data_IF_677028282356
#
_entry.id   IF_677028282356
#
_cell.length_a   1.000
_cell.length_b   1.000
_cell.length_c   1.000
_cell.angle_alpha   90.00
_cell.angle_beta   90.00
_cell.angle_gamma   90.00
#
_symmetry.space_group_name_H-M   'P 1'
#
loop_
_entity.id
_entity.type
_entity.pdbx_description
1 polymer ?
#
# COMPACT_ATOMS: atom_id res chain seq x y z
N UNK A 1 -19.98 -6.62 20.80
CA UNK A 1 -19.68 -7.26 19.71
C UNK A 1 -20.41 -6.31 18.54
N UNK A 2 -21.46 -5.53 18.33
CA UNK A 2 -21.83 -4.60 16.99
C UNK A 2 -20.51 -3.58 16.32
N UNK A 3 -19.57 -2.76 17.27
CA UNK A 3 -18.27 -2.08 17.00
C UNK A 3 -17.76 -3.21 16.04
N UNK A 4 -17.08 -4.40 16.62
CA UNK A 4 -16.69 -5.40 15.78
C UNK A 4 -16.76 -5.64 14.49
N UNK A 5 -18.45 -5.46 13.80
CA UNK A 5 -19.59 -5.81 12.92
C UNK A 5 -18.50 -4.45 12.16
N UNK A 6 -18.91 -3.69 12.43
CA UNK A 6 -18.23 -2.23 11.67
C UNK A 6 -17.05 -1.51 11.11
N UNK A 7 -16.34 -3.09 11.78
CA UNK A 7 -14.71 -2.42 10.76
C UNK A 7 -14.80 -2.73 9.62
N UNK A 8 -14.94 -1.86 8.43
CA UNK A 8 -14.73 -2.28 7.40
C UNK A 8 -13.38 -2.86 6.74
N UNK A 9 -13.19 -3.87 6.05
CA UNK A 9 -12.44 -4.43 5.35
C UNK A 9 -11.11 -3.64 4.95
N UNK A 10 -11.51 -2.23 4.37
CA UNK A 10 -10.87 -1.67 4.03
C UNK A 10 -9.80 -0.51 5.12
N UNK A 11 -10.11 -1.13 6.16
CA UNK A 11 -9.05 -0.86 7.32
C UNK A 11 -7.73 -1.84 7.22
N UNK A 12 -7.98 -2.40 6.73
CA UNK A 12 -6.51 -3.65 5.85
C UNK A 12 -5.63 -2.69 5.40
N UNK A 13 -5.83 -1.22 4.44
CA UNK A 13 -5.50 -0.33 3.36
C UNK A 13 -4.76 0.59 4.61
N UNK A 14 -5.29 0.85 5.87
CA UNK A 14 -4.86 1.74 7.17
C UNK A 14 -3.53 0.72 7.90
N UNK A 15 -3.95 -0.61 8.18
CA UNK A 15 -2.86 -1.33 9.21
C UNK A 15 -1.67 -1.30 8.25
N UNK A 16 -1.76 -1.37 6.74
CA UNK A 16 -0.38 -1.36 5.88
C UNK A 16 -0.18 0.20 5.90
N UNK A 17 -0.55 1.05 5.59
CA UNK A 17 -0.21 2.55 5.49
C UNK A 17 0.22 2.79 7.22
N UNK A 18 -0.02 2.40 7.88
CA UNK A 18 0.48 2.51 9.36
C UNK A 18 2.13 1.88 9.81
N UNK A 19 1.89 0.82 8.99
CA UNK A 19 2.96 -0.48 9.25
C UNK A 19 4.14 0.58 8.23
N UNK A 20 3.71 0.22 7.47
CA UNK A 20 4.48 1.64 6.52
C UNK A 20 5.39 2.64 7.00
N UNK A 21 4.36 3.64 7.35
CA UNK A 21 4.73 4.56 7.68
C UNK A 21 5.35 4.88 8.86
N UNK A 22 5.27 3.74 9.96
CA UNK A 22 6.45 3.30 11.14
C UNK A 22 7.85 3.04 10.66
N UNK A 23 7.91 2.63 9.23
CA UNK A 23 9.39 2.06 8.70
C UNK A 23 10.00 3.67 8.07
N UNK A 24 9.17 4.48 7.21
CA UNK A 24 9.54 5.66 6.94
C UNK A 24 10.19 6.31 8.02
N UNK A 25 9.24 6.68 9.02
CA UNK A 25 9.97 7.59 10.08
C UNK A 25 11.09 6.37 10.90
N UNK A 26 11.71 5.21 10.91
CA UNK A 26 12.25 4.59 11.66
C UNK A 26 13.65 5.26 11.83
N UNK A 27 14.47 6.22 10.38
CA UNK A 27 15.31 7.08 10.69
C UNK A 27 15.71 8.26 11.78
N UNK A 28 14.37 8.63 12.51
CA UNK A 28 13.68 9.56 13.27
C UNK A 28 13.95 8.62 14.74
N UNK A 29 14.28 7.38 14.75
CA UNK A 29 14.14 6.56 15.97
C UNK A 29 13.26 5.29 16.06
N UNK A 30 13.71 4.22 16.73
CA UNK A 30 13.55 2.76 16.36
C UNK A 30 11.82 3.02 17.41
N UNK A 31 11.83 3.59 18.32
CA UNK A 31 11.00 3.58 19.16
C UNK A 31 9.43 4.07 18.34
N UNK A 32 9.97 5.16 17.19
CA UNK A 32 8.95 6.09 16.66
C UNK A 32 8.57 4.55 15.90
N UNK A 33 9.39 3.89 14.97
CA UNK A 33 9.06 2.56 14.56
C UNK A 33 7.81 1.95 14.66
N UNK A 34 8.26 1.20 16.46
CA UNK A 34 7.34 0.78 16.93
C UNK A 34 5.99 1.01 17.31
N UNK A 35 5.82 2.55 17.76
CA UNK A 35 4.78 3.38 17.88
C UNK A 35 3.98 2.97 16.73
N UNK A 36 4.35 3.42 15.50
CA UNK A 36 3.28 3.54 14.50
C UNK A 36 3.05 1.69 14.18
N UNK A 37 3.87 0.71 14.42
CA UNK A 37 4.12 -0.29 14.35
C UNK A 37 2.61 -1.01 15.01
N UNK A 38 2.89 -0.66 16.56
CA UNK A 38 2.15 -0.93 17.47
C UNK A 38 0.61 -0.77 17.40
N UNK A 39 0.46 0.53 16.50
CA UNK A 39 -0.50 0.92 16.36
C UNK A 39 -1.82 0.10 14.97
N UNK A 40 -0.58 -0.51 14.46
CA UNK A 40 -1.28 -1.11 12.70
C UNK A 40 -1.48 -2.78 13.52
N UNK A 41 -1.22 -3.18 14.57
CA UNK A 41 -0.84 -4.49 14.91
C UNK A 41 -2.31 -4.55 15.61
N UNK A 42 -2.50 -3.18 16.76
CA UNK A 42 -3.90 -3.37 17.32
C UNK A 42 -5.30 -3.51 16.38
N UNK A 43 -4.71 -2.65 15.59
CA UNK A 43 -5.80 -2.74 14.28
C UNK A 43 -6.46 -3.98 13.13
N UNK A 44 -4.63 -4.57 13.31
CA UNK A 44 -4.90 -5.97 12.75
C UNK A 44 -5.85 -7.02 13.39
N UNK A 45 -5.45 -6.83 14.79
CA UNK A 45 -6.08 -7.51 15.90
C UNK A 45 -7.98 -7.16 15.65
N UNK A 46 -7.92 -5.95 15.67
CA UNK A 46 -9.50 -5.83 15.42
C UNK A 46 -10.15 -6.36 14.21
N UNK A 47 -9.34 -6.28 13.04
CA UNK A 47 -9.67 -7.12 11.50
C UNK A 47 -10.00 -8.62 11.20
N UNK A 48 -8.76 -9.06 12.31
CA UNK A 48 -9.04 -10.32 12.87
C UNK A 48 -10.18 -11.23 13.38
N UNK A 49 -10.22 -10.29 14.40
CA UNK A 49 -11.60 -10.24 15.43
C UNK A 49 -13.07 -10.24 14.55
N UNK A 50 -12.98 -9.08 13.67
CA UNK A 50 -14.09 -9.07 12.61
C UNK A 50 -13.89 -10.68 11.28
N UNK A 51 -13.11 -11.13 10.98
CA UNK A 51 -13.41 -11.81 10.73
C UNK A 51 -13.23 -13.53 11.38
N UNK A 52 -13.33 -13.42 12.60
CA UNK A 52 -13.54 -14.83 13.01
C UNK A 52 -15.19 -14.80 14.13
N UNK A 53 -15.38 -13.36 14.26
CA UNK A 53 -16.99 -13.53 14.45
C UNK A 53 -17.69 -13.06 13.45
N UNK A 54 -17.56 -12.82 12.29
CA UNK A 54 -18.60 -12.29 11.42
C UNK A 54 -18.47 -12.47 9.95
N UNK A 55 -17.78 -13.36 9.80
CA UNK A 55 -17.85 -14.18 8.51
C UNK A 55 -18.57 -13.92 7.42
N UNK A 56 -19.55 -14.08 7.65
CA UNK A 56 -20.64 -13.56 6.24
C UNK A 56 -20.66 -12.02 6.27
N UNK A 57 -19.96 -10.77 7.08
CA UNK A 57 -20.08 -9.78 6.35
C UNK A 57 -18.88 -9.30 5.66
N UNK A 58 -17.39 -10.29 6.27
CA UNK A 58 -16.55 -10.09 4.86
C UNK A 58 -17.01 -10.48 3.69
N UNK A 59 -17.85 -11.60 3.70
CA UNK A 59 -18.23 -12.62 2.24
C UNK A 59 -18.94 -10.96 1.27
N UNK A 60 -19.64 -10.33 2.17
CA UNK A 60 -20.50 -9.49 1.47
C UNK A 60 -19.81 -8.46 1.40
N UNK A 61 -18.69 -7.99 2.13
CA UNK A 61 -17.35 -7.23 1.24
C UNK A 61 -16.92 -7.28 0.13
N UNK A 62 -15.87 -8.70 0.17
CA UNK A 62 -15.41 -9.62 -0.54
C UNK A 62 -16.28 -9.58 -1.69
N UNK A 63 -17.76 -9.27 -2.11
CA UNK A 63 -18.31 -10.01 -3.30
C UNK A 63 -17.67 -8.96 -4.40
N UNK A 64 -17.69 -7.75 -4.24
CA UNK A 64 -17.45 -6.93 -5.32
C UNK A 64 -16.20 -6.38 -5.60
N UNK A 65 -15.86 -6.23 -6.97
CA UNK A 65 -13.95 -6.02 -7.05
C UNK A 65 -13.27 -4.99 -6.29
N UNK A 66 -13.99 -3.66 -5.87
CA UNK A 66 -13.49 -2.97 -4.76
C UNK A 66 -13.31 -3.75 -3.52
N UNK A 67 -14.08 -4.74 -2.66
CA UNK A 67 -13.33 -4.95 -1.85
C UNK A 67 -12.63 -6.03 -1.95
N UNK A 68 -13.10 -6.93 -2.51
CA UNK A 68 -11.80 -7.88 -3.12
C UNK A 68 -10.93 -7.27 -3.29
N UNK A 69 -10.47 -6.60 -4.45
CA UNK A 69 -9.05 -5.82 -4.03
C UNK A 69 -8.33 -5.19 -3.30
N UNK A 70 -9.19 -4.66 -2.14
CA UNK A 70 -9.03 -4.20 -1.38
C UNK A 70 -8.63 -4.91 -0.23
N UNK A 71 -8.59 -5.86 -0.20
CA UNK A 71 -8.42 -7.07 0.69
C UNK A 71 -6.89 -7.66 0.22
N UNK A 72 -6.24 -7.30 -0.77
CA UNK A 72 -4.75 -7.53 -0.96
C UNK A 72 -3.60 -6.87 -0.15
N UNK A 73 -4.50 -5.98 0.59
CA UNK A 73 -3.17 -4.76 1.50
C UNK A 73 -3.60 -5.54 2.93
N UNK A 74 -4.61 -6.82 3.18
CA UNK A 74 -3.74 -7.58 4.59
C UNK A 74 -2.49 -8.44 4.31
N UNK A 75 -2.29 -9.08 3.23
CA UNK A 75 -1.01 -9.61 3.11
C UNK A 75 -0.23 -8.90 2.73
N UNK A 76 -0.14 -7.81 2.51
CA UNK A 76 0.87 -7.01 2.04
C UNK A 76 1.43 -6.81 3.67
N UNK A 77 0.14 -6.29 4.48
CA UNK A 77 0.85 -5.70 5.65
C UNK A 77 1.38 -7.01 6.86
N UNK A 78 0.93 -8.11 6.29
CA UNK A 78 1.60 -9.13 6.97
C UNK A 78 3.13 -9.77 6.36
N UNK A 79 3.41 -9.05 5.11
CA UNK A 79 4.83 -8.68 4.88
C UNK A 79 5.99 -7.63 5.30
N UNK A 80 4.83 -6.85 5.77
CA UNK A 80 5.79 -5.91 6.80
C UNK A 80 5.82 -6.44 8.23
N UNK A 81 4.72 -6.77 8.92
CA UNK A 81 5.05 -7.52 10.27
C UNK A 81 6.00 -7.93 10.24
N UNK A 82 6.16 -9.12 8.96
CA UNK A 82 7.16 -10.23 8.95
C UNK A 82 8.48 -9.67 9.90
N UNK A 83 9.12 -8.32 9.05
CA UNK A 83 10.04 -7.70 8.84
C UNK A 83 9.92 -6.89 10.57
N UNK A 84 8.67 -6.57 10.72
CA UNK A 84 8.83 -5.99 12.55
C UNK A 84 9.31 -7.24 13.05
N UNK A 85 8.31 -8.40 12.94
CA UNK A 85 8.67 -9.67 14.00
C UNK A 85 9.93 -9.96 13.78
N UNK A 86 10.52 -9.89 13.14
CA UNK A 86 12.28 -10.76 13.01
C UNK A 86 13.18 -10.55 13.81
N UNK A 87 13.63 -9.07 14.62
CA UNK A 87 13.99 -9.04 15.83
C UNK A 87 13.88 -9.63 16.42
N UNK A 88 12.21 -9.61 16.89
CA UNK A 88 11.90 -10.45 18.55
C UNK A 88 11.68 -11.78 18.59
N UNK A 89 11.18 -12.31 16.92
CA UNK A 89 10.77 -14.17 16.66
C UNK A 89 10.94 -14.33 15.29
N UNK A 90 12.32 -14.61 15.13
CA UNK A 90 13.15 -14.83 13.96
C UNK A 90 12.09 -16.39 13.20
N UNK A 91 12.17 -17.09 13.73
CA UNK A 91 11.49 -18.49 13.67
C UNK A 91 9.89 -18.05 13.09
N UNK A 92 9.47 -17.11 13.11
CA UNK A 92 8.14 -17.14 12.75
C UNK A 92 7.95 -16.02 11.47
N UNK A 93 8.95 -14.96 11.77
CA UNK A 93 9.11 -13.90 10.82
C UNK A 93 9.18 -14.19 9.11
N UNK A 94 9.84 -15.43 8.88
CA UNK A 94 10.19 -16.05 7.60
C UNK A 94 9.13 -16.33 7.04
N UNK A 95 8.53 -17.75 7.75
CA UNK A 95 7.75 -17.91 7.09
C UNK A 95 5.99 -17.57 7.07
N UNK A 96 5.91 -16.63 8.18
CA UNK A 96 4.72 -14.90 7.77
C UNK A 96 4.88 -14.72 6.34
N UNK A 97 6.53 -14.33 6.87
CA UNK A 97 6.35 -13.68 4.86
C UNK A 97 6.48 -15.03 3.94
N UNK A 98 6.36 -15.87 3.98
CA UNK A 98 6.12 -16.46 2.88
C UNK A 98 4.34 -16.87 2.78
N UNK A 99 3.74 -17.15 4.02
CA UNK A 99 2.48 -17.45 4.04
C UNK A 99 1.98 -16.15 3.16
N UNK A 100 2.44 -14.66 3.74
CA UNK A 100 1.69 -13.45 3.16
C UNK A 100 1.78 -13.02 1.44
N UNK A 101 3.42 -14.21 0.79
CA UNK A 101 3.15 -14.08 -0.55
C UNK A 101 2.41 -15.27 -1.22
N UNK A 102 1.93 -16.21 -0.25
CA UNK A 102 0.80 -17.32 -1.25
C UNK A 102 -0.47 -16.29 -0.71
N UNK A 103 -0.61 -16.01 0.15
CA UNK A 103 -2.20 -15.36 0.22
C UNK A 103 -2.81 -14.14 -0.87
N UNK A 104 -1.57 -13.22 -1.20
CA UNK A 104 -1.53 -12.21 -2.42
C UNK A 104 -1.61 -13.33 -3.73
N UNK A 105 -0.74 -14.48 -4.05
CA UNK A 105 -0.47 -14.69 -5.27
C UNK A 105 -2.20 -15.41 -5.07
N UNK A 106 -2.85 -16.32 -4.41
CA UNK A 106 -4.15 -17.01 -3.97
C UNK A 106 -4.95 -15.76 -4.79
N UNK A 107 -5.11 -14.67 -3.74
CA UNK A 107 -5.81 -12.98 -4.17
C UNK A 107 -6.12 -12.95 -5.35
N UNK A 108 -4.72 -12.88 -5.82
CA UNK A 108 -4.12 -12.58 -7.49
C UNK A 108 -5.07 -13.90 -8.40
N UNK A 109 -4.97 -14.49 -7.97
CA UNK A 109 -5.71 -15.72 -8.98
C UNK A 109 -6.74 -15.53 -8.94
N UNK A 110 -7.41 -15.89 -7.56
CA UNK A 110 -8.81 -15.29 -7.57
C UNK A 110 -9.94 -14.26 -8.04
N UNK A 111 -9.01 -13.16 -8.08
CA UNK A 111 -9.15 -11.86 -8.73
C UNK A 111 -9.25 -12.02 -10.26
N UNK A 112 -8.51 -12.56 -11.01
CA UNK A 112 -7.92 -12.67 -12.46
C UNK A 112 -9.09 -13.45 -12.91
N UNK A 113 -9.42 -15.17 -11.87
CA UNK A 113 -10.40 -15.63 -12.08
C UNK A 113 -11.93 -14.71 -12.58
N UNK A 114 -12.11 -13.90 -11.32
CA UNK A 114 -13.60 -13.29 -10.89
C UNK A 114 -13.85 -12.19 -12.30
N UNK A 115 -12.70 -11.53 -11.99
CA UNK A 115 -12.67 -10.09 -12.93
C UNK A 115 -12.33 -9.87 -14.61
N UNK A 116 -11.03 -10.32 -14.30
CA UNK A 116 -9.99 -10.27 -15.64
C UNK A 116 -10.59 -11.51 -16.74
N UNK A 117 -10.66 -12.34 -16.53
CA UNK A 117 -11.65 -13.55 -17.36
C UNK A 117 -12.79 -13.14 -17.56
N UNK A 118 -13.84 -12.57 -16.61
CA UNK A 118 -14.89 -12.09 -17.05
C UNK A 118 -14.74 -10.74 -17.02
N UNK A 119 -14.16 -10.00 -18.12
CA UNK A 119 -13.84 -8.49 -18.07
C UNK A 119 -15.23 -7.95 -18.56
N UNK A 120 -15.39 -6.78 -17.53
CA UNK A 120 -16.44 -5.43 -17.42
C UNK A 120 -15.80 -4.73 -17.46
N UNK A 121 -15.57 -3.39 -18.20
CA UNK A 121 -14.65 -2.65 -18.04
C UNK A 121 -15.60 -1.67 -16.68
N UNK A 122 -16.41 -1.52 -16.44
CA UNK A 122 -17.19 -0.60 -15.39
C UNK A 122 -16.52 -1.58 -13.80
N UNK A 123 -15.99 -2.88 -13.66
CA UNK A 123 -15.46 -3.20 -12.53
C UNK A 123 -13.86 -2.76 -12.55
N UNK A 124 -13.14 -2.55 -13.17
CA UNK A 124 -11.88 -1.80 -13.16
C UNK A 124 -11.75 -0.40 -12.48
N UNK A 125 -11.04 -0.97 -11.64
CA UNK A 125 -10.79 0.30 -10.29
C UNK A 125 -9.49 0.37 -10.10
N UNK A 126 -8.83 1.19 -9.55
CA UNK A 126 -7.32 1.34 -9.06
C UNK A 126 -6.61 0.73 -8.27
N UNK A 127 -7.95 -0.35 -6.98
CA UNK A 127 -7.88 -1.68 -6.63
C UNK A 127 -6.76 -2.37 -7.39
N UNK A 128 -7.20 -2.71 -8.92
CA UNK A 128 -5.99 -3.41 -9.63
C UNK A 128 -5.06 -3.37 -9.92
N UNK A 129 -4.45 -2.08 -8.82
CA UNK A 129 -2.97 -2.08 -8.55
C UNK A 129 -2.52 -2.23 -7.19
N UNK A 130 -3.33 -2.86 -6.51
CA UNK A 130 -3.06 -3.59 -5.22
C UNK A 130 -2.95 -4.86 -5.31
N UNK A 131 -4.19 -5.68 -5.90
CA UNK A 131 -4.22 -6.60 -6.33
C UNK A 131 -3.09 -7.60 -7.15
N UNK A 132 -2.78 -6.80 -8.06
CA UNK A 132 -1.51 -7.11 -9.22
C UNK A 132 0.07 -6.35 -9.08
N UNK A 133 0.31 -5.74 -8.44
CA UNK A 133 1.31 -4.62 -8.17
C UNK A 133 1.68 -4.89 -6.52
N UNK A 134 1.02 -5.24 -5.34
CA UNK A 134 0.81 -5.03 -4.52
C UNK A 134 1.92 -6.37 -3.90
N UNK A 135 1.81 -7.07 -4.52
CA UNK A 135 3.56 -8.55 -4.39
C UNK A 135 4.46 -7.82 -4.49
N UNK A 136 4.51 -6.35 -4.84
CA UNK A 136 6.18 -5.91 -4.80
C UNK A 136 6.68 -5.38 -3.22
N UNK A 137 5.67 -5.63 -2.71
CA UNK A 137 5.91 -5.14 -1.47
C UNK A 137 6.95 -6.51 -0.86
N UNK A 138 6.68 -7.84 -1.31
CA UNK A 138 7.65 -8.72 -1.37
C UNK A 138 9.13 -8.49 -1.99
N UNK A 139 9.19 -8.09 -3.09
CA UNK A 139 10.70 -7.18 -3.55
C UNK A 139 10.85 -6.62 -2.45
N UNK A 140 10.49 -5.16 -1.84
CA UNK A 140 10.85 -4.28 -0.91
C UNK A 140 11.61 -4.85 0.63
N UNK A 141 10.67 -6.17 0.69
CA UNK A 141 11.06 -6.92 2.10
C UNK A 141 12.05 -7.65 2.11
N UNK A 142 12.49 -8.75 0.77
CA UNK A 142 13.26 -9.52 0.62
C UNK A 142 14.37 -9.32 1.28
N UNK A 143 15.58 -8.33 1.23
CA UNK A 143 16.63 -8.68 1.77
C UNK A 143 16.75 -8.57 2.67
N UNK A 144 15.57 -8.50 4.11
CA UNK A 144 15.57 -9.00 5.08
C UNK A 144 15.32 -10.29 5.25
N UNK A 145 15.32 -11.11 4.34
CA UNK A 145 15.10 -12.52 4.43
C UNK A 145 16.85 -13.59 3.32
N UNK A 146 17.27 -12.78 2.98
CA UNK A 146 18.39 -12.75 1.89
C UNK A 146 17.40 -13.58 0.70
N UNK A 147 16.51 -13.37 0.28
CA UNK A 147 15.86 -13.86 -0.48
C UNK A 147 15.50 -12.77 -1.94
N UNK A 148 16.82 -11.99 -2.28
CA UNK A 148 16.73 -11.18 -3.35
C UNK A 148 16.63 -11.83 -4.92
N UNK A 149 16.88 -12.56 -4.83
CA UNK A 149 16.96 -13.51 -6.32
C UNK A 149 14.92 -13.21 -6.64
N UNK A 150 14.06 -14.01 -5.73
CA UNK A 150 12.93 -13.89 -5.82
C UNK A 150 12.34 -12.46 -5.68
N UNK A 151 12.69 -11.58 -4.92
CA UNK A 151 12.65 -10.10 -4.79
C UNK A 151 12.46 -9.56 -6.29
N UNK A 152 13.54 -9.67 -7.22
CA UNK A 152 14.18 -9.57 -8.39
C UNK A 152 12.80 -10.01 -9.58
N UNK A 153 12.14 -11.13 -9.35
CA UNK A 153 11.50 -11.90 -9.98
C UNK A 153 9.68 -10.67 -9.74
N UNK A 154 9.46 -11.12 -9.28
CA UNK A 154 8.45 -10.16 -8.45
C UNK A 154 8.32 -9.00 -9.09
N UNK A 155 9.46 -8.40 -8.73
CA UNK A 155 9.61 -6.68 -9.10
C UNK A 155 9.28 -6.86 -10.82
N UNK A 156 9.86 -7.35 -11.85
CA UNK A 156 9.36 -7.51 -13.03
C UNK A 156 8.08 -8.36 -13.53
N UNK A 157 7.43 -9.27 -12.93
CA UNK A 157 6.34 -8.98 -12.71
C UNK A 157 5.35 -8.01 -12.17
N UNK A 158 5.85 -7.14 -11.49
CA UNK A 158 5.01 -5.99 -10.75
C UNK A 158 4.61 -5.03 -11.38
N UNK A 159 6.29 -4.61 -12.37
CA UNK A 159 6.20 -3.39 -12.82
C UNK A 159 6.06 -3.49 -14.35
N UNK A 160 5.78 -4.85 -14.87
CA UNK A 160 5.11 -5.10 -15.96
C UNK A 160 3.46 -4.94 -15.53
N UNK A 161 2.61 -5.59 -14.85
CA UNK A 161 1.86 -5.33 -14.01
C UNK A 161 1.45 -4.29 -14.45
N UNK A 162 2.18 -3.36 -13.72
CA UNK A 162 1.78 -1.95 -13.59
C UNK A 162 1.86 -1.00 -14.79
N UNK A 163 2.94 -1.24 -15.86
CA UNK A 163 2.78 -0.71 -17.41
C UNK A 163 1.23 -0.89 -18.01
N UNK A 164 0.89 -2.60 -17.70
CA UNK A 164 -0.88 -3.12 -18.59
C UNK A 164 -1.16 -1.93 -17.91
N UNK A 165 -1.47 -2.01 -16.42
CA UNK A 165 -2.47 -1.68 -15.59
C UNK A 165 -2.68 -0.09 -15.58
N UNK A 166 -1.68 0.86 -16.32
CA UNK A 166 -1.08 2.11 -15.92
C UNK A 166 -2.71 2.68 -17.25
N UNK A 167 -2.23 1.47 -17.99
CA UNK A 167 -3.10 1.76 -19.77
C UNK A 167 -5.05 2.05 -19.25
N UNK A 168 -4.97 0.20 -18.73
CA UNK A 168 -6.42 0.07 -18.04
C UNK A 168 -6.83 0.70 -17.15
N UNK A 169 -6.48 1.29 -16.51
CA UNK A 169 -7.07 1.53 -15.07
C UNK A 169 -7.62 3.23 -15.78
N UNK A 170 -6.58 3.95 -16.39
CA UNK A 170 -6.85 5.09 -16.53
C UNK A 170 -7.51 5.31 -17.72
N UNK A 171 -7.60 4.44 -18.56
CA UNK A 171 -8.62 4.39 -19.44
C UNK A 171 -10.23 4.31 -19.03
N UNK A 172 -10.54 3.29 -18.24
CA UNK A 172 -11.21 3.65 -17.61
C UNK A 172 -11.16 4.84 -16.56
N UNK A 173 -10.93 5.35 -15.94
CA UNK A 173 -11.48 7.08 -14.78
C UNK A 173 -11.75 7.80 -16.16
N UNK A 174 -10.99 7.94 -17.94
CA UNK A 174 -11.39 8.87 -18.62
C UNK A 174 -12.69 8.85 -18.81
N UNK A 175 -13.04 7.44 -19.40
CA UNK A 175 -14.09 7.12 -20.20
C UNK A 175 -15.41 7.38 -19.27
N UNK A 176 -15.54 6.99 -17.48
CA UNK A 176 -16.54 6.69 -17.06
C UNK A 176 -16.68 7.27 -15.68
N UNK A 177 -17.76 7.64 -15.67
CA UNK A 177 -17.85 8.41 -14.06
C UNK A 177 -17.93 7.43 -12.71
N UNK A 178 -17.08 8.00 -11.73
CA UNK A 178 -16.74 7.68 -10.71
C UNK A 178 -17.69 7.99 -9.71
N UNK A 179 -18.21 6.79 -8.92
CA UNK A 179 -19.02 7.15 -7.44
C UNK A 179 -18.91 7.80 -6.58
N UNK A 180 -19.03 8.54 -6.15
CA UNK A 180 -18.78 9.31 -4.80
C UNK A 180 -17.71 8.95 -3.83
N UNK A 181 -18.39 7.68 -3.04
CA UNK A 181 -17.95 6.60 -2.17
C UNK A 181 -16.33 5.94 -2.80
N UNK A 182 -16.52 6.04 -3.90
CA UNK A 182 -15.03 5.28 -4.67
C UNK A 182 -14.14 6.40 -5.35
N UNK A 183 -14.36 7.89 -5.30
CA UNK A 183 -13.78 9.05 -5.74
C UNK A 183 -11.87 8.77 -4.75
N UNK A 184 -11.83 8.59 -3.04
CA UNK A 184 -10.63 8.61 -3.09
C UNK A 184 -9.79 7.29 -3.38
N UNK A 185 -10.26 6.43 -3.77
CA UNK A 185 -9.71 5.29 -4.11
C UNK A 185 -8.72 5.82 -5.55
N UNK A 186 -8.65 6.78 -6.48
CA UNK A 186 -7.72 7.41 -6.79
C UNK A 186 -6.79 7.80 -6.55
N UNK A 187 -6.39 7.76 -5.20
CA UNK A 187 -4.96 7.87 -4.66
C UNK A 187 -4.42 6.53 -4.54
N UNK A 188 -4.78 5.40 -4.77
CA UNK A 188 -3.73 4.74 -5.12
C UNK A 188 -3.08 4.79 -6.48
N UNK A 189 -3.42 5.55 -7.32
CA UNK A 189 -1.99 5.90 -8.33
C UNK A 189 -0.87 6.38 -7.99
N UNK A 190 -1.07 6.80 -6.95
CA UNK A 190 0.44 7.51 -6.40
C UNK A 190 1.54 5.88 -5.69
N UNK A 191 0.68 5.04 -5.43
CA UNK A 191 1.18 3.58 -5.02
C UNK A 191 2.16 2.58 -5.67
N UNK A 192 1.63 2.19 -6.76
CA UNK A 192 2.34 1.33 -7.79
C UNK A 192 3.62 1.34 -8.34
N UNK A 193 3.70 2.84 -8.75
CA UNK A 193 5.00 3.38 -9.66
C UNK A 193 5.64 3.33 -8.21
N UNK A 194 6.04 4.17 -6.95
CA UNK A 194 6.53 4.49 -5.88
C UNK A 194 6.80 2.51 -4.96
N UNK A 195 5.71 1.96 -5.11
CA UNK A 195 6.31 0.69 -4.63
C UNK A 195 6.89 0.32 -5.59
N UNK A 196 7.12 0.08 -6.97
CA UNK A 196 7.99 -0.83 -7.81
C UNK A 196 9.65 0.11 -7.78
N UNK A 197 9.73 1.26 -7.41
CA UNK A 197 10.70 2.14 -7.21
C UNK A 197 11.31 1.65 -5.83
N UNK A 198 10.69 1.76 -4.45
CA UNK A 198 10.92 0.55 -3.60
C UNK A 198 11.58 -0.57 -3.43
N UNK A 199 10.89 -1.07 -4.34
CA UNK A 199 10.99 -2.39 -4.35
C UNK A 199 12.74 -2.73 -5.03
N UNK A 200 12.57 -1.92 -6.17
CA UNK A 200 14.39 -2.10 -7.17
C UNK A 200 15.02 -1.41 -6.07
N UNK A 201 15.14 -0.81 -5.60
CA UNK A 201 16.35 0.55 -4.96
C UNK A 201 16.47 -0.98 -3.32
N UNK A 202 15.17 -1.85 -2.82
CA UNK A 202 15.88 -2.89 -2.21
C UNK A 202 16.33 -4.08 -2.58
N UNK A 203 15.64 -4.35 -3.93
CA UNK A 203 16.00 -5.91 -4.22
C UNK A 203 17.09 -6.06 -5.02
N UNK A 204 17.54 -4.93 -5.61
CA UNK A 204 18.08 -5.05 -6.40
C UNK A 204 20.15 -4.33 -6.21
N UNK A 205 21.01 -5.56 -5.77
CA UNK A 205 22.50 -5.33 -5.62
C UNK A 205 23.17 -3.69 -6.11
N UNK A 206 23.42 -4.16 -7.27
CA UNK A 206 23.72 -3.21 -8.59
C UNK A 206 22.90 -2.36 -8.76
N UNK A 207 22.57 -1.66 -9.01
CA UNK A 207 21.55 -0.70 -9.73
C UNK A 207 22.05 0.22 -10.68
N UNK A 208 21.18 0.57 -11.62
CA UNK A 208 21.44 1.86 -12.75
C UNK A 208 20.83 2.74 -12.08
N UNK A 209 21.72 3.84 -12.22
CA UNK A 209 21.43 5.11 -12.05
C UNK A 209 20.25 5.84 -13.05
N UNK A 210 20.36 5.64 -14.33
CA UNK A 210 19.46 6.18 -15.19
C UNK A 210 18.17 5.65 -15.15
N UNK A 211 17.65 4.24 -14.35
CA UNK A 211 16.80 3.75 -14.58
C UNK A 211 16.07 4.07 -13.01
N UNK A 212 17.17 4.16 -11.83
CA UNK A 212 16.74 5.01 -10.52
C UNK A 212 15.83 6.68 -10.83
N UNK A 213 16.90 7.39 -11.53
CA UNK A 213 16.29 8.59 -12.13
C UNK A 213 14.91 8.48 -13.00
N UNK A 214 14.82 7.75 -13.45
CA UNK A 214 13.54 7.33 -14.45
C UNK A 214 12.53 7.22 -13.65
N UNK A 215 12.55 6.18 -12.23
CA UNK A 215 11.76 5.37 -11.32
C UNK A 215 11.25 6.60 -10.43
N UNK A 216 12.26 7.17 -10.11
CA UNK A 216 12.33 8.57 -9.20
C UNK A 216 11.06 9.52 -9.83
N UNK A 217 11.73 10.30 -11.13
CA UNK A 217 10.80 11.16 -11.81
C UNK A 217 9.15 10.90 -11.89
N UNK A 218 8.85 8.83 -12.43
CA UNK A 218 7.60 8.58 -12.98
C UNK A 218 6.69 8.96 -11.48
N UNK A 219 7.93 8.38 -10.26
CA UNK A 219 6.72 8.30 -9.15
C UNK A 219 6.32 9.65 -8.88
N UNK A 220 7.18 10.70 -8.59
CA UNK A 220 7.29 12.00 -8.42
C UNK A 220 6.07 12.93 -9.06
N UNK A 221 6.10 12.47 -10.40
CA UNK A 221 4.76 12.88 -11.48
C UNK A 221 3.30 12.39 -10.51
N UNK A 222 3.25 11.23 -10.72
CA UNK A 222 2.20 10.44 -10.34
C UNK A 222 1.94 10.44 -8.76
N UNK A 223 2.47 10.85 -8.02
CA UNK A 223 2.15 11.86 -6.61
C UNK A 223 1.83 13.00 -6.71
N UNK A 224 2.35 13.22 -7.50
CA UNK A 224 1.64 15.06 -8.02
C UNK A 224 -0.07 14.92 -8.48
N UNK A 225 -0.08 13.95 -9.00
CA UNK A 225 -1.33 14.25 -9.78
C UNK A 225 -1.95 13.36 -8.45
N UNK A 226 -1.80 12.61 -8.15
CA UNK A 226 -2.65 11.98 -6.57
C UNK A 226 -3.05 13.10 -5.27
N UNK A 227 -1.86 13.83 -5.43
CA UNK A 227 -1.68 15.15 -4.22
C UNK A 227 -2.92 16.38 -4.39
N UNK A 228 -2.77 16.58 -6.13
CA UNK A 228 -3.67 17.14 -6.41
C UNK A 228 -5.27 17.11 -6.49
N UNK A 229 -5.56 15.80 -6.47
CA UNK A 229 -6.52 15.04 -6.67
C UNK A 229 -6.95 15.18 -4.70
N UNK A 230 -5.97 14.75 -3.73
CA UNK A 230 -6.77 14.67 -2.34
C UNK A 230 -7.20 15.88 -1.87
N UNK A 231 -6.84 16.86 -2.01
CA UNK A 231 -7.12 18.24 -2.02
C UNK A 231 -8.75 18.49 -1.55
N UNK A 232 -9.45 17.98 -2.57
CA UNK A 232 -10.85 17.80 -2.97
C UNK A 232 -11.51 16.59 -2.51
N UNK A 233 -10.67 15.36 -2.45
CA UNK A 233 -11.34 14.38 -1.79
C UNK A 233 -11.80 14.41 -0.35
N UNK A 234 -10.80 15.06 0.32
CA UNK A 234 -10.34 15.24 2.16
C UNK A 234 -11.70 15.64 2.33
N UNK A 235 -12.29 16.59 1.21
CA UNK A 235 -13.60 17.74 1.88
C UNK A 235 -14.98 16.48 1.58
N UNK A 236 -14.92 15.49 1.07
CA UNK A 236 -15.92 14.22 1.15
C UNK A 236 -16.46 13.98 2.97
N UNK A 237 -17.73 13.25 2.94
CA UNK A 237 -17.40 12.72 3.99
C UNK A 237 -16.91 11.54 4.14
N UNK A 238 -17.00 10.73 5.75
CA UNK A 238 -16.09 9.73 5.27
C UNK A 238 -17.02 8.35 4.48
N UNK A 239 -15.76 7.95 3.74
CA UNK A 239 -15.97 6.86 2.85
C UNK A 239 -14.72 5.61 3.58
N UNK A 240 -14.63 4.43 3.52
CA UNK A 240 -14.00 3.36 3.94
C UNK A 240 -13.00 3.57 2.70
N UNK A 241 -12.87 4.00 1.69
CA UNK A 241 -11.76 4.45 0.66
C UNK A 241 -11.09 5.34 1.28
N UNK A 242 -10.96 5.97 2.24
CA UNK A 242 -10.09 6.84 2.81
C UNK A 242 -9.18 6.59 3.08
N UNK A 243 -9.30 5.15 3.45
CA UNK A 243 -7.86 3.67 3.37
C UNK A 243 -6.27 4.31 2.09
N UNK A 244 -7.05 4.86 1.33
CA UNK A 244 -6.09 5.66 -0.11
C UNK A 244 -5.10 6.33 0.41
N UNK A 245 -5.22 7.15 1.21
CA UNK A 245 -4.49 8.35 1.60
C UNK A 245 -3.35 7.96 2.43
N UNK A 246 -3.26 6.40 2.71
CA UNK A 246 -2.10 6.00 3.69
C UNK A 246 -1.41 5.59 2.92
N UNK A 247 -1.59 3.89 2.65
CA UNK A 247 -0.20 3.25 1.90
C UNK A 247 0.41 4.45 0.85
N UNK A 248 -0.14 4.36 -0.25
CA UNK A 248 -0.11 5.05 -1.50
C UNK A 248 0.83 6.30 -1.13
N UNK A 249 0.72 7.47 -0.16
CA UNK A 249 1.79 8.46 -0.03
C UNK A 249 2.89 8.00 0.63
N UNK A 250 2.54 7.21 1.90
CA UNK A 250 3.99 6.47 2.25
C UNK A 250 4.90 5.90 1.73
N UNK A 251 4.43 5.11 0.79
CA UNK A 251 5.32 4.43 -0.47
C UNK A 251 5.84 5.03 -1.03
N UNK A 252 4.98 5.95 -1.34
CA UNK A 252 5.54 7.68 -2.51
C UNK A 252 7.13 7.99 -1.24
N UNK A 253 6.92 8.35 -0.49
CA UNK A 253 8.15 9.33 0.47
C UNK A 253 8.79 8.35 0.70
N UNK A 254 8.43 6.81 1.05
CA UNK A 254 9.92 5.83 1.03
C UNK A 254 10.71 5.65 -0.20
N UNK A 255 10.03 5.70 -1.51
CA UNK A 255 10.66 5.75 -2.80
C UNK A 255 11.44 6.85 -3.20
N UNK A 256 10.92 8.22 -2.97
CA UNK A 256 11.91 9.06 -3.14
C UNK A 256 12.99 9.41 -2.17
N UNK A 257 12.44 9.28 -0.81
CA UNK A 257 13.52 8.93 0.58
C UNK A 257 15.14 8.18 0.29
N UNK A 258 14.89 6.92 -0.25
CA UNK A 258 15.63 5.97 -0.86
C UNK A 258 16.00 6.39 -2.22
N UNK A 259 15.52 6.39 -3.44
CA UNK A 259 16.39 6.96 -4.46
C UNK A 259 17.17 8.27 -4.28
N UNK A 260 17.00 9.23 -3.22
CA UNK A 260 17.99 10.43 -2.81
C UNK A 260 19.34 9.87 -2.48
N UNK A 261 19.01 8.61 -1.51
CA UNK A 261 20.09 8.13 -0.97
C UNK A 261 20.72 7.11 -1.81
N UNK A 262 20.28 6.37 -2.61
CA UNK A 262 20.75 5.54 -3.61
C UNK A 262 22.02 6.36 -4.62
N UNK A 263 20.86 7.63 -5.29
CA UNK A 263 21.71 8.34 -6.12
C UNK A 263 22.93 9.18 -5.32
N UNK A 264 22.86 9.43 -4.22
CA UNK A 264 23.98 10.05 -3.30
C UNK A 264 25.13 8.76 -3.10
N UNK A 265 24.62 7.54 -2.92
CA UNK A 265 25.73 6.80 -2.62
C UNK A 265 26.45 6.62 -4.15
N UNK A 266 25.55 6.82 -5.38
CA UNK A 266 26.43 6.31 -6.72
C UNK A 266 27.30 7.70 -6.96
N UNK A 267 27.11 9.02 -6.30
CA UNK A 267 28.50 10.09 -6.50
C UNK A 267 26.91 10.88 -7.50
N UNK A 268 25.91 10.92 -6.73
CA UNK A 268 24.84 11.86 -7.45
C UNK A 268 24.09 12.87 -6.38
N UNK A 269 24.69 13.66 -5.72
CA UNK A 269 24.35 14.02 -5.02
C UNK A 269 22.58 14.95 -5.25
N UNK A 270 21.74 14.93 -4.32
CA UNK A 270 20.35 15.52 -5.10
C UNK A 270 20.18 16.26 -3.91
N UNK A 271 20.60 17.21 -3.11
CA UNK A 271 20.53 17.53 -1.82
C UNK A 271 19.26 18.23 -2.07
N UNK A 272 19.22 19.16 -3.63
CA UNK A 272 18.04 19.76 -3.11
C UNK A 272 16.04 19.38 -3.13
N UNK A 273 16.74 18.10 -3.35
CA UNK A 273 15.43 16.98 -2.92
C UNK A 273 15.00 17.12 -1.30
N UNK A 274 15.86 16.88 -0.48
CA UNK A 274 15.95 16.94 0.96
C UNK A 274 14.33 17.73 1.69
N UNK A 275 14.20 18.75 1.08
CA UNK A 275 13.29 19.44 1.23
C UNK A 275 11.80 18.75 1.38
N UNK A 276 11.83 18.39 -0.45
CA UNK A 276 10.67 17.28 -0.89
C UNK A 276 10.43 16.41 0.01
N UNK A 277 11.46 15.10 0.29
CA UNK A 277 11.72 14.08 1.11
C UNK A 277 10.84 14.30 2.70
N UNK A 278 11.07 16.00 3.17
CA UNK A 278 10.45 16.23 4.26
C UNK A 278 9.15 16.36 4.36
N UNK A 279 8.50 16.86 2.76
CA UNK A 279 7.21 17.41 3.01
C UNK A 279 6.50 16.12 2.54
N UNK A 280 7.61 15.64 1.70
CA UNK A 280 6.29 14.03 1.47
C UNK A 280 6.21 13.18 2.63
N UNK A 281 7.06 13.18 3.72
CA UNK A 281 7.16 12.69 4.81
C UNK A 281 6.20 13.05 5.83
N UNK A 282 5.86 14.67 6.19
CA UNK A 282 5.10 15.05 6.64
C UNK A 282 3.07 14.80 6.29
N UNK A 283 3.12 14.81 4.74
CA UNK A 283 1.76 14.93 4.27
C UNK A 283 1.34 13.57 4.47
N UNK A 284 2.38 12.49 4.50
CA UNK A 284 2.02 11.15 4.34
C UNK A 284 1.97 10.42 5.87
N UNK A 285 2.75 11.17 7.07
CA UNK A 285 1.97 11.02 7.94
C UNK A 285 0.52 11.58 8.52
N UNK A 286 0.46 12.89 8.10
CA UNK A 286 -0.36 13.78 7.92
C UNK A 286 -1.78 12.47 7.87
N UNK A 287 -1.90 12.84 6.55
CA UNK A 287 -3.20 11.72 5.76
C UNK A 287 -2.79 10.19 6.22
N UNK A 288 -2.18 9.46 7.06
CA UNK A 288 -2.24 8.16 7.13
C UNK A 288 -2.80 8.73 9.28
N UNK A 289 -2.71 8.98 9.93
CA UNK A 289 -2.66 9.55 11.18
C UNK A 289 -4.38 9.94 10.81
N UNK A 290 -4.72 10.90 9.70
CA UNK A 290 -5.88 11.50 9.91
C UNK A 290 -6.84 10.44 9.42
N UNK A 291 -6.40 9.68 8.46
CA UNK A 291 -7.35 8.63 7.91
C UNK A 291 -7.61 7.26 8.65
N UNK A 292 -6.74 6.98 9.88
CA UNK A 292 -6.58 5.99 11.00
C UNK A 292 -7.71 7.31 11.99
N UNK A 293 -7.59 7.98 12.26
CA UNK A 293 -8.70 8.77 13.54
C UNK A 293 -10.23 8.62 12.41
N UNK A 294 -10.27 8.83 11.28
CA UNK A 294 -11.78 9.03 10.80
C UNK A 294 -11.98 7.46 10.92
N UNK A 295 -12.03 6.48 10.91
CA UNK A 295 -11.95 4.96 11.02
C UNK A 295 -12.32 4.44 12.37
N UNK A 296 -11.37 5.14 13.41
CA UNK A 296 -11.66 5.35 14.67
C UNK A 296 -12.96 5.77 15.01
N UNK A 297 -13.04 7.21 14.74
CA UNK A 297 -14.61 7.79 14.71
C UNK A 297 -15.49 7.00 14.05
N UNK A 298 -15.65 5.88 13.04
CA UNK A 298 -16.38 5.19 12.55
C UNK A 298 -16.76 4.21 13.34
N UNK A 299 -16.07 3.61 13.31
CA UNK A 299 -15.79 2.00 14.31
C UNK A 299 -16.40 2.43 15.75
N UNK A 300 -15.94 3.49 16.71
CA UNK A 300 -16.13 3.58 18.12
C UNK A 300 -17.35 4.39 18.31
N UNK A 301 -17.39 5.37 17.69
CA UNK A 301 -18.20 6.75 18.44
C UNK A 301 -19.51 7.15 17.69
N UNK A 302 -19.59 6.71 16.04
CA UNK A 302 -20.99 6.64 15.52
C UNK A 302 -21.67 6.13 16.49
N UNK A 303 -23.19 6.17 16.49
CA UNK A 303 -23.97 6.12 16.69
C UNK A 303 -24.91 4.75 16.46
N UNK A 304 -25.38 3.76 16.72
CA UNK A 304 -26.24 2.54 15.65
C UNK A 304 -27.42 3.42 15.55
#
# INVERSE_FOLDING_TARGET
MEKIKRVPLAISGVILGMAALGNLLQSYGEGIRLIFGGVAFVLLLLLLCKAIFFPQVLKEEFSNPIGAGVTATFPMALMLFSVYAKPFVPGIAFPLWCVAILLQILLLLYFTKTYVLHFEEKNVHTVWYIVYVGIVVASLTSPAYKMQALGQGIFYFGFIALLILLVVVSKRYLKMPVPEPAKPLMMIYAAPMALCTAGYNQAFAEKNQGFVLFLLAATSVIYLFALVKSISFLKLPFYPSYAAFTFPFVISAIATKQSVMVLGKMGMSLAFMQPVVLLETIIAAGFTIYACLRFLEHIFLKKA
#
